data_IF_853036083383
#
_entry.id   IF_853036083383
#
_cell.length_a   1.000
_cell.length_b   1.000
_cell.length_c   1.000
_cell.angle_alpha   90.00
_cell.angle_beta   90.00
_cell.angle_gamma   90.00
#
_symmetry.space_group_name_H-M   'P 1'
#
loop_
_entity.id
_entity.type
_entity.pdbx_description
1 polymer ?
#
# COMPACT_ATOMS: atom_id res chain seq x y z
N UNK A 1 25.48 -7.64 2.52
CA UNK A 1 24.48 -8.23 1.73
C UNK A 1 23.45 -7.84 0.92
N UNK A 2 23.19 -7.97 -0.50
CA UNK A 2 22.26 -7.61 -1.15
C UNK A 2 20.91 -7.99 -0.60
N UNK A 3 20.29 -7.31 0.13
CA UNK A 3 19.04 -7.32 0.98
C UNK A 3 18.11 -7.05 -0.83
N UNK A 4 17.60 -8.30 -1.30
CA UNK A 4 16.31 -8.49 -2.40
C UNK A 4 15.39 -7.35 -1.56
N UNK A 5 15.21 -5.59 -1.68
CA UNK A 5 14.23 -5.04 -1.25
C UNK A 5 12.85 -5.23 -2.08
N UNK A 6 12.20 -5.51 -1.19
CA UNK A 6 10.67 -6.05 -1.50
C UNK A 6 9.99 -4.93 -0.40
N UNK A 7 9.35 -4.22 -1.34
CA UNK A 7 8.37 -3.38 -0.43
C UNK A 7 6.91 -3.13 -0.69
N UNK A 8 6.03 -3.21 -0.07
CA UNK A 8 4.76 -2.86 -0.17
C UNK A 8 4.29 -2.26 0.67
N UNK A 9 2.85 -1.11 -0.24
CA UNK A 9 2.45 0.08 0.00
C UNK A 9 1.43 -0.09 0.16
N UNK A 10 0.08 0.08 1.65
CA UNK A 10 -1.51 0.00 1.23
C UNK A 10 -1.68 1.49 1.11
N UNK A 11 -2.53 1.36 -0.08
CA UNK A 11 -3.36 3.08 -0.26
C UNK A 11 -4.38 2.86 0.06
N UNK A 12 -4.97 1.47 -0.08
CA UNK A 12 -6.80 1.47 0.65
C UNK A 12 -6.56 -0.18 1.06
N UNK A 13 -7.48 -0.16 2.48
CA UNK A 13 -7.26 -1.49 2.72
C UNK A 13 -8.88 -1.60 3.29
N UNK A 14 -9.97 -1.02 2.41
CA UNK A 14 -11.40 -1.07 2.88
C UNK A 14 -11.58 -2.06 1.20
N UNK A 15 -12.53 -2.92 2.09
CA UNK A 15 -13.71 -3.86 0.55
C UNK A 15 -14.18 -3.11 -0.74
N UNK A 16 -14.54 -3.74 -1.41
CA UNK A 16 -15.23 -3.12 -2.54
C UNK A 16 -15.81 -1.79 -2.84
N UNK A 17 -16.64 -1.55 -1.93
CA UNK A 17 -17.68 -0.71 -1.64
C UNK A 17 -16.56 0.39 -1.05
N UNK A 18 -16.36 1.72 -1.82
CA UNK A 18 -15.50 3.07 -1.04
C UNK A 18 -16.59 3.82 0.10
N UNK A 19 -16.27 4.35 1.00
CA UNK A 19 -17.04 5.02 2.40
C UNK A 19 -16.43 5.96 2.38
N UNK A 20 -16.26 7.47 1.47
CA UNK A 20 -15.72 8.53 2.06
C UNK A 20 -17.07 9.10 2.88
N UNK A 21 -15.78 9.85 3.88
CA UNK A 21 -16.52 10.00 5.12
C UNK A 21 -15.47 10.35 6.21
N UNK A 22 -15.87 11.62 7.04
CA UNK A 22 -14.54 11.86 8.30
C UNK A 22 -14.21 11.05 9.06
N UNK A 23 -15.70 9.86 9.35
CA UNK A 23 -15.35 8.90 10.20
C UNK A 23 -14.43 7.85 9.89
N UNK A 24 -13.86 7.55 8.32
CA UNK A 24 -13.29 6.76 7.48
C UNK A 24 -12.33 6.89 7.69
N UNK A 25 -11.97 8.19 7.29
CA UNK A 25 -10.38 9.41 7.21
C UNK A 25 -9.10 8.28 7.56
N UNK A 26 -9.56 7.99 8.83
CA UNK A 26 -8.08 6.89 9.79
C UNK A 26 -7.75 5.77 9.20
N UNK A 27 -8.54 5.38 8.07
CA UNK A 27 -8.32 4.03 7.92
C UNK A 27 -8.21 4.15 6.28
N UNK A 28 -8.51 5.21 5.94
CA UNK A 28 -9.30 5.40 4.08
C UNK A 28 -10.08 4.90 3.26
N UNK A 29 -10.85 5.95 3.36
CA UNK A 29 -12.32 5.59 2.36
C UNK A 29 -11.90 5.01 1.28
N UNK A 30 -11.03 4.58 0.76
CA UNK A 30 -10.66 3.91 -0.64
C UNK A 30 -10.62 2.82 -0.78
N UNK A 31 -11.06 2.03 -1.76
CA UNK A 31 -11.64 0.62 -2.42
C UNK A 31 -10.09 -0.25 -2.32
N UNK A 32 -9.89 -1.64 -1.81
CA UNK A 32 -7.99 -2.03 -1.24
C UNK A 32 -7.09 -1.54 -2.34
N UNK A 33 -6.19 -0.99 -2.50
CA UNK A 33 -5.22 -0.96 -3.25
C UNK A 33 -4.23 -0.94 -2.61
N UNK A 34 -2.73 -1.14 -3.47
CA UNK A 34 -1.76 -1.81 -3.14
C UNK A 34 -0.66 -1.59 -4.34
N UNK A 35 0.80 -0.79 -3.75
CA UNK A 35 1.77 -0.56 -4.65
C UNK A 35 2.81 -1.72 -4.54
N UNK A 36 3.60 -1.87 -5.06
CA UNK A 36 4.83 -3.31 -4.93
C UNK A 36 5.87 -2.55 -5.41
N UNK A 37 6.81 -2.76 -4.65
CA UNK A 37 8.18 -2.54 -4.89
C UNK A 37 9.19 -3.77 -5.06
N UNK A 38 9.72 -4.04 -6.35
CA UNK A 38 10.53 -5.48 -6.24
C UNK A 38 11.77 -5.06 -7.05
N UNK A 39 12.51 -5.72 -6.54
CA UNK A 39 14.17 -5.53 -7.45
C UNK A 39 15.12 -4.35 -6.90
N UNK A 40 13.96 -3.80 -5.94
CA UNK A 40 14.91 -2.28 -5.29
C UNK A 40 16.28 -2.46 -4.48
N UNK A 41 17.06 -2.84 -5.13
CA UNK A 41 18.60 -3.03 -4.29
C UNK A 41 19.19 -3.93 -4.91
N UNK A 42 20.00 -3.37 -5.67
CA UNK A 42 21.87 -3.55 -6.07
C UNK A 42 22.38 -2.67 -5.97
N UNK A 43 23.28 -2.79 -4.21
CA UNK A 43 24.07 -2.36 -3.95
C UNK A 43 25.09 -2.51 -5.23
N UNK A 44 26.31 -1.92 -5.27
CA UNK A 44 27.55 -1.96 -5.92
C UNK A 44 28.71 -0.92 -5.35
#
# INVERSE_FOLDING_TARGET
MPYNCFQSKFWGVRGSIPCPGSETVRYGGNTSCVEMQVGGCHDY
#
